data_IF_745640931606
#
_entry.id   IF_745640931606
#
_cell.length_a   1.000
_cell.length_b   1.000
_cell.length_c   1.000
_cell.angle_alpha   90.00
_cell.angle_beta   90.00
_cell.angle_gamma   90.00
#
_symmetry.space_group_name_H-M   'P 1'
#
loop_
_entity.id
_entity.type
_entity.pdbx_description
1 polymer ?
#
# COMPACT_ATOMS: atom_id res chain seq x y z
N UNK A 1 28.52 -28.74 -28.11
CA UNK A 1 27.96 -27.10 -27.62
C UNK A 1 28.52 -27.03 -26.40
N UNK A 2 28.90 -26.20 -25.97
CA UNK A 2 29.31 -25.87 -24.73
C UNK A 2 28.13 -25.74 -23.60
N UNK A 3 28.10 -25.97 -22.62
CA UNK A 3 26.88 -25.50 -21.91
C UNK A 3 27.53 -24.44 -21.10
N UNK A 4 27.02 -23.49 -21.35
CA UNK A 4 26.52 -22.18 -20.57
C UNK A 4 26.77 -22.59 -18.74
N UNK A 5 27.46 -21.55 -18.08
CA UNK A 5 27.58 -21.71 -16.64
C UNK A 5 26.35 -21.63 -15.94
N UNK A 6 25.72 -22.30 -15.08
CA UNK A 6 24.69 -22.19 -14.62
C UNK A 6 23.96 -20.80 -13.92
N UNK A 7 25.03 -20.37 -13.66
CA UNK A 7 24.94 -19.13 -12.80
C UNK A 7 24.30 -17.87 -13.87
N UNK A 8 24.82 -17.74 -15.25
CA UNK A 8 24.92 -17.35 -16.60
C UNK A 8 23.31 -17.43 -17.19
N UNK A 9 22.93 -19.03 -16.70
CA UNK A 9 21.74 -19.39 -17.56
C UNK A 9 20.71 -18.96 -16.66
N UNK A 10 20.78 -18.93 -15.43
CA UNK A 10 19.82 -18.19 -14.54
C UNK A 10 19.36 -17.09 -14.19
N UNK A 11 20.96 -16.26 -14.88
CA UNK A 11 20.55 -14.51 -15.33
C UNK A 11 19.89 -14.13 -16.43
N UNK A 12 20.02 -14.83 -17.38
CA UNK A 12 19.60 -14.92 -18.97
C UNK A 12 17.88 -15.61 -18.85
N UNK A 13 17.75 -16.59 -17.91
CA UNK A 13 16.11 -16.68 -17.41
C UNK A 13 15.05 -16.09 -16.54
N UNK A 14 15.96 -15.01 -15.92
CA UNK A 14 15.66 -14.08 -14.88
C UNK A 14 15.11 -12.81 -15.85
N UNK A 15 15.70 -13.00 -17.33
CA UNK A 15 15.55 -11.74 -17.92
C UNK A 15 14.04 -12.25 -19.53
N UNK A 16 14.13 -13.37 -19.03
CA UNK A 16 12.99 -13.66 -20.13
C UNK A 16 11.76 -13.31 -19.66
N UNK A 17 10.91 -12.75 -20.32
CA UNK A 17 9.49 -12.60 -19.63
C UNK A 17 8.71 -13.80 -19.78
N UNK A 18 7.96 -13.59 -19.24
CA UNK A 18 7.45 -14.40 -18.15
C UNK A 18 6.27 -15.33 -18.92
N UNK A 19 5.99 -14.79 -20.36
CA UNK A 19 5.74 -15.49 -21.48
C UNK A 19 6.70 -16.31 -22.34
N UNK A 20 7.62 -16.18 -21.97
CA UNK A 20 8.88 -17.05 -22.52
C UNK A 20 8.53 -18.64 -22.01
N UNK A 21 8.35 -19.69 -22.78
CA UNK A 21 8.09 -21.07 -22.49
C UNK A 21 8.86 -21.67 -21.51
N UNK A 22 8.87 -20.67 -20.18
CA UNK A 22 9.63 -21.41 -18.52
C UNK A 22 8.94 -23.08 -18.80
N UNK A 23 7.72 -23.19 -18.77
CA UNK A 23 7.25 -24.41 -18.48
C UNK A 23 7.46 -24.88 -19.30
N UNK A 24 7.56 -25.23 -20.90
CA UNK A 24 7.99 -25.61 -21.65
C UNK A 24 9.55 -26.51 -21.25
N UNK A 25 10.82 -25.09 -21.04
CA UNK A 25 12.12 -25.56 -20.57
C UNK A 25 12.05 -26.38 -19.34
N UNK A 26 11.38 -26.06 -18.42
CA UNK A 26 10.99 -26.58 -17.15
C UNK A 26 11.29 -28.69 -17.06
N UNK A 27 10.38 -29.02 -18.30
CA UNK A 27 10.45 -30.50 -18.95
C UNK A 27 11.16 -31.11 -20.09
N UNK A 28 12.22 -29.95 -20.48
CA UNK A 28 13.12 -30.20 -21.37
C UNK A 28 14.07 -31.43 -21.14
N UNK A 29 14.86 -30.73 -19.53
CA UNK A 29 15.76 -31.31 -18.78
C UNK A 29 16.40 -31.10 -17.57
N UNK A 30 16.92 -31.62 -16.68
CA UNK A 30 17.12 -31.23 -15.50
C UNK A 30 18.00 -30.07 -15.37
N UNK A 31 18.79 -29.26 -16.26
CA UNK A 31 19.85 -28.51 -15.93
C UNK A 31 18.70 -26.90 -16.33
N UNK A 32 17.98 -27.52 -17.09
CA UNK A 32 16.60 -26.22 -17.83
C UNK A 32 15.67 -26.01 -16.80
N UNK A 33 15.37 -27.47 -16.17
CA UNK A 33 14.26 -27.24 -15.23
C UNK A 33 14.90 -26.20 -13.67
N UNK A 34 16.07 -26.88 -13.55
CA UNK A 34 16.71 -25.93 -12.44
C UNK A 34 16.91 -24.16 -12.44
N UNK A 35 17.12 -23.71 -13.76
CA UNK A 35 17.08 -22.77 -14.50
C UNK A 35 15.68 -21.67 -14.28
N UNK A 36 14.55 -22.75 -15.07
CA UNK A 36 13.55 -22.03 -15.53
C UNK A 36 12.58 -21.99 -14.09
N UNK A 37 12.94 -22.97 -13.22
CA UNK A 37 12.24 -23.08 -11.91
C UNK A 37 12.43 -21.89 -11.17
N UNK A 38 13.60 -21.31 -10.97
CA UNK A 38 13.81 -19.40 -10.25
C UNK A 38 12.87 -19.33 -10.47
N UNK A 39 12.65 -18.43 -11.58
CA UNK A 39 11.93 -17.00 -11.88
C UNK A 39 10.17 -18.03 -11.76
N UNK A 40 10.23 -18.81 -12.21
CA UNK A 40 8.74 -19.96 -11.56
C UNK A 40 8.18 -19.74 -10.63
N UNK A 41 8.87 -19.78 -10.22
CA UNK A 41 8.75 -20.05 -7.92
C UNK A 41 9.10 -18.75 -7.49
N UNK A 42 9.80 -17.91 -7.57
CA UNK A 42 9.91 -16.70 -6.80
C UNK A 42 8.99 -16.05 -6.13
N UNK A 43 7.55 -16.69 -6.68
CA UNK A 43 6.67 -15.67 -6.66
C UNK A 43 5.58 -16.83 -5.56
N UNK A 44 5.29 -16.32 -4.29
CA UNK A 44 4.27 -17.01 -3.59
C UNK A 44 2.77 -16.04 -3.44
N UNK A 45 2.07 -16.78 -3.74
CA UNK A 45 0.38 -15.39 -2.88
C UNK A 45 -0.53 -16.13 -2.86
N UNK A 46 -1.05 -15.74 -1.37
CA UNK A 46 -2.24 -16.16 -0.54
C UNK A 46 -3.14 -15.06 -0.88
N UNK A 47 -3.46 -15.00 -1.68
CA UNK A 47 -4.93 -13.72 -2.10
C UNK A 47 -6.68 -14.67 -2.25
N UNK A 48 -7.52 -13.60 -1.27
CA UNK A 48 -8.62 -14.21 -1.38
C UNK A 48 -9.38 -13.87 -2.50
N UNK A 49 -8.33 -12.91 -3.84
CA UNK A 49 -9.59 -12.34 -4.93
C UNK A 49 -10.06 -13.99 -5.72
N UNK A 50 -10.45 -14.28 -6.84
CA UNK A 50 -10.59 -14.70 -7.62
C UNK A 50 -9.58 -14.42 -8.72
N UNK A 51 -8.51 -15.12 -9.52
CA UNK A 51 -7.21 -15.21 -9.74
C UNK A 51 -7.46 -15.03 -11.56
N UNK A 52 -8.69 -15.47 -11.80
CA UNK A 52 -9.19 -15.98 -13.66
C UNK A 52 -9.76 -14.43 -13.90
N UNK A 53 -10.17 -13.28 -13.05
CA UNK A 53 -11.11 -12.33 -13.41
C UNK A 53 -10.03 -11.07 -13.04
N UNK A 54 -9.86 -10.19 -13.94
CA UNK A 54 -9.53 -9.08 -14.29
C UNK A 54 -9.86 -8.39 -12.99
N UNK A 55 -8.85 -7.14 -11.82
CA UNK A 55 -9.70 -6.38 -11.00
C UNK A 55 -10.83 -5.79 -11.64
N UNK A 56 -12.21 -5.34 -10.83
CA UNK A 56 -13.34 -4.96 -11.12
C UNK A 56 -13.21 -3.62 -11.87
N UNK A 57 -12.09 -2.46 -11.55
CA UNK A 57 -12.35 -1.75 -12.02
C UNK A 57 -10.69 -0.95 -12.62
N UNK A 58 -10.99 -0.21 -13.72
CA UNK A 58 -10.46 0.84 -14.19
C UNK A 58 -10.01 2.10 -13.24
N UNK A 59 -9.27 2.03 -12.42
CA UNK A 59 -9.25 3.66 -12.09
C UNK A 59 -7.50 4.03 -11.44
N UNK A 60 -6.96 4.11 -12.85
CA UNK A 60 -5.33 4.89 -13.08
C UNK A 60 -4.19 3.65 -13.04
N UNK A 61 -3.16 3.85 -13.78
CA UNK A 61 -2.17 2.40 -13.68
C UNK A 61 -1.47 2.81 -12.41
N UNK A 62 -1.82 1.72 -11.39
CA UNK A 62 -0.63 1.80 -10.49
C UNK A 62 0.10 0.60 -11.79
N UNK A 63 1.60 0.95 -12.37
CA UNK A 63 2.12 0.59 -13.00
C UNK A 63 2.38 -0.82 -11.77
N UNK A 64 1.93 -2.05 -11.80
CA UNK A 64 2.07 -3.36 -10.95
C UNK A 64 3.64 -3.39 -11.95
N UNK A 65 4.49 -2.92 -11.12
CA UNK A 65 5.76 -4.39 -11.31
C UNK A 65 5.84 -5.26 -10.47
N UNK A 66 5.37 -6.23 -11.07
CA UNK A 66 5.48 -7.74 -10.37
C UNK A 66 3.82 -8.00 -10.48
N UNK A 67 3.42 -8.56 -11.38
CA UNK A 67 3.29 -9.99 -11.77
C UNK A 67 2.25 -9.47 -13.32
N UNK A 68 2.85 -9.57 -14.32
CA UNK A 68 1.85 -9.88 -15.29
C UNK A 68 0.34 -10.77 -15.93
N UNK A 69 -0.38 -10.59 -15.61
CA UNK A 69 -1.58 -11.62 -16.17
C UNK A 69 -1.08 -13.10 -16.87
N UNK A 70 -1.20 -14.13 -15.75
CA UNK A 70 -0.43 -14.92 -16.17
C UNK A 70 0.93 -15.13 -16.08
N UNK A 71 1.73 -15.06 -15.09
CA UNK A 71 3.08 -15.40 -14.63
C UNK A 71 3.01 -16.61 -14.05
N UNK A 72 3.62 -17.43 -13.98
CA UNK A 72 3.67 -19.17 -13.36
C UNK A 72 4.24 -18.56 -11.96
N UNK A 73 3.74 -18.05 -11.18
CA UNK A 73 3.38 -18.43 -9.67
C UNK A 73 2.50 -18.90 -9.32
N UNK A 74 2.74 -20.15 -7.92
CA UNK A 74 1.62 -20.34 -7.37
C UNK A 74 0.88 -19.51 -6.99
N UNK A 75 -0.12 -19.09 -7.43
CA UNK A 75 -1.09 -17.59 -6.96
C UNK A 75 -2.01 -19.20 -6.40
N UNK A 76 -2.52 -18.76 -4.89
CA UNK A 76 -4.01 -19.73 -4.59
C UNK A 76 -5.16 -18.63 -4.12
N UNK A 77 -6.66 -18.87 -4.65
CA UNK A 77 -7.18 -18.36 -3.49
C UNK A 77 -7.33 -18.76 -2.51
N UNK A 78 -7.36 -18.18 -1.90
CA UNK A 78 -7.66 -18.46 -0.06
C UNK A 78 -7.94 -17.65 0.82
N UNK A 79 -8.94 -18.27 1.55
CA UNK A 79 -10.15 -17.85 3.05
C UNK A 79 -8.74 -17.67 3.95
N UNK A 80 -8.80 -16.83 4.98
CA UNK A 80 -7.35 -16.48 6.44
C UNK A 80 -7.51 -17.90 6.83
N UNK A 81 -9.06 -18.29 7.03
CA UNK A 81 -9.11 -19.62 8.08
C UNK A 81 -8.76 -20.41 7.81
N UNK A 82 -8.20 -20.77 5.88
CA UNK A 82 -8.05 -21.73 4.86
C UNK A 82 -6.10 -22.26 4.63
N UNK A 83 -5.89 -21.17 5.33
CA UNK A 83 -4.50 -20.70 4.98
C UNK A 83 -3.91 -22.20 5.41
N UNK A 84 -4.09 -23.18 6.78
CA UNK A 84 -3.31 -23.91 7.39
C UNK A 84 -3.04 -25.51 5.76
N UNK A 85 -4.43 -25.39 5.34
CA UNK A 85 -4.55 -26.04 4.01
C UNK A 85 -3.99 -25.64 3.03
N UNK A 86 -3.85 -24.61 2.97
CA UNK A 86 -3.11 -24.01 1.55
C UNK A 86 -1.57 -23.91 1.92
N UNK A 87 -0.98 -24.35 2.86
CA UNK A 87 0.21 -24.33 3.13
C UNK A 87 0.55 -26.10 3.21
N UNK A 88 -0.06 -26.61 3.55
CA UNK A 88 0.33 -27.82 3.65
C UNK A 88 0.44 -28.51 2.03
N UNK A 89 -0.20 -27.97 1.24
CA UNK A 89 -0.30 -28.35 -0.06
C UNK A 89 0.95 -27.82 -0.75
N UNK A 90 1.04 -26.63 -0.62
CA UNK A 90 2.50 -25.72 -0.72
C UNK A 90 3.67 -26.07 -0.47
N UNK A 91 3.24 -27.03 0.83
CA UNK A 91 5.00 -27.66 1.49
C UNK A 91 5.17 -28.85 0.71
N UNK A 92 3.80 -29.80 0.48
CA UNK A 92 4.34 -31.12 -0.67
C UNK A 92 4.59 -31.32 -1.84
N UNK A 93 4.81 -30.09 -2.27
CA UNK A 93 5.07 -29.55 -3.93
C UNK A 93 6.48 -29.31 -4.10
N UNK A 94 7.28 -29.10 -3.48
CA UNK A 94 8.72 -28.24 -3.35
C UNK A 94 9.24 -26.57 -3.57
N UNK A 95 8.25 -26.41 -4.08
CA UNK A 95 8.26 -24.95 -4.47
C UNK A 95 8.24 -23.81 -3.41
N UNK A 96 8.02 -23.83 -2.47
CA UNK A 96 8.61 -22.78 -1.18
C UNK A 96 9.80 -22.34 -1.14
N UNK A 97 10.76 -23.67 -1.30
CA UNK A 97 12.00 -23.25 -1.37
C UNK A 97 12.56 -22.30 -2.38
N UNK A 98 12.05 -21.89 -3.25
CA UNK A 98 12.46 -20.71 -4.72
C UNK A 98 11.76 -19.55 -4.10
N UNK A 99 11.03 -19.44 -3.87
CA UNK A 99 9.89 -18.15 -3.34
C UNK A 99 11.36 -17.40 -2.61
N UNK A 100 10.83 -16.06 -3.58
CA UNK A 100 11.83 -15.21 -2.73
C UNK A 100 10.62 -13.85 -2.16
N UNK A 101 9.60 -14.01 -2.91
CA UNK A 101 8.71 -13.26 -2.73
C UNK A 101 6.99 -13.54 -2.11
N UNK A 102 6.83 -13.50 -0.54
CA UNK A 102 5.14 -13.69 -0.40
C UNK A 102 4.23 -12.36 -0.42
N UNK A 103 3.45 -12.70 -1.22
CA UNK A 103 2.35 -11.60 -1.30
C UNK A 103 1.14 -12.23 0.03
N UNK A 104 0.74 -11.58 0.48
CA UNK A 104 -0.37 -12.18 1.49
C UNK A 104 -1.74 -10.99 1.33
N UNK A 105 -2.50 -11.54 0.79
CA UNK A 105 -4.23 -11.31 0.68
C UNK A 105 -4.90 -11.62 0.79
N UNK A 106 -5.29 -12.57 1.92
CA UNK A 106 -6.22 -13.68 1.71
C UNK A 106 -7.73 -12.94 1.71
N UNK A 107 -8.52 -13.75 1.91
CA UNK A 107 -9.80 -13.36 2.02
C UNK A 107 -10.56 -13.53 3.75
N UNK A 108 -10.77 -12.18 3.65
CA UNK A 108 -11.06 -11.89 5.10
C UNK A 108 -12.12 -11.23 5.80
N UNK A 109 -13.08 -11.71 6.56
CA UNK A 109 -14.60 -11.60 7.07
C UNK A 109 -14.34 -11.10 8.02
N UNK A 110 -14.38 -8.97 8.26
CA UNK A 110 -14.39 -8.37 9.14
C UNK A 110 -15.73 -8.35 9.96
N UNK A 111 -14.99 -8.17 11.10
CA UNK A 111 -16.32 -7.91 12.22
C UNK A 111 -17.19 -7.01 11.93
N UNK A 112 -18.52 -6.63 12.04
CA UNK A 112 -19.04 -5.33 12.05
C UNK A 112 -19.42 -4.31 10.43
N UNK A 113 -18.79 -5.67 9.46
CA UNK A 113 -19.11 -5.27 8.46
C UNK A 113 -20.64 -4.82 7.51
N UNK A 114 -21.67 -6.06 7.85
CA UNK A 114 -22.91 -5.95 8.10
C UNK A 114 -24.02 -4.93 8.50
N UNK A 115 -23.31 -4.49 9.85
CA UNK A 115 -23.74 -2.89 10.48
C UNK A 115 -23.35 -2.00 9.57
N UNK A 116 -22.04 -1.94 9.50
CA UNK A 116 -21.53 -0.64 8.57
C UNK A 116 -22.33 -0.26 7.10
N UNK A 117 -22.18 -1.89 6.68
CA UNK A 117 -23.22 -2.14 5.14
C UNK A 117 -24.24 -1.17 5.13
N UNK A 118 -25.40 -1.52 6.03
CA UNK A 118 -26.68 -1.52 6.55
C UNK A 118 -26.77 0.38 7.03
N UNK A 119 -25.32 0.75 7.60
CA UNK A 119 -25.98 2.12 7.91
C UNK A 119 -25.33 2.77 6.67
N UNK A 120 -24.48 2.14 5.73
CA UNK A 120 -24.28 3.35 4.61
C UNK A 120 -25.35 3.02 3.64
N UNK A 121 -26.37 1.69 3.71
CA UNK A 121 -27.39 1.94 2.79
C UNK A 121 -28.54 3.00 3.10
N UNK A 122 -28.75 3.37 4.63
CA UNK A 122 -29.27 4.25 4.95
C UNK A 122 -28.72 5.71 4.90
N UNK A 123 -27.59 5.78 4.74
CA UNK A 123 -26.99 7.10 4.63
C UNK A 123 -27.31 7.54 2.69
N UNK A 124 -27.39 6.37 1.70
CA UNK A 124 -27.24 6.48 0.59
C UNK A 124 -28.52 6.81 0.49
N UNK A 125 -29.50 6.52 1.02
CA UNK A 125 -31.51 7.14 1.03
C UNK A 125 -31.50 8.33 1.18
N UNK A 126 -30.76 9.14 1.66
CA UNK A 126 -30.95 10.28 2.33
C UNK A 126 -29.91 11.61 1.21
N UNK A 127 -28.53 10.51 1.10
CA UNK A 127 -27.82 11.57 -0.15
C UNK A 127 -28.64 12.29 -0.83
N UNK A 128 -28.05 13.79 -1.40
CA UNK A 128 -28.23 13.80 -2.90
C UNK A 128 -27.73 13.46 -3.94
N UNK A 129 -28.91 13.61 -4.77
CA UNK A 129 -28.37 13.22 -6.41
C UNK A 129 -27.57 14.00 -7.14
N UNK A 130 -26.42 13.96 -7.41
CA UNK A 130 -25.62 14.70 -7.83
C UNK A 130 -25.69 14.56 -9.54
N UNK A 131 -25.76 16.08 -9.95
CA UNK A 131 -26.31 16.45 -11.31
C UNK A 131 -25.96 15.46 -13.04
N UNK A 132 -24.40 14.69 -11.89
CA UNK A 132 -23.73 13.95 -12.89
C UNK A 132 -24.03 12.43 -13.57
N UNK A 133 -25.24 12.13 -12.74
CA UNK A 133 -25.26 10.52 -12.58
C UNK A 133 -26.80 10.58 -13.92
N UNK A 134 -26.97 11.34 -14.72
CA UNK A 134 -28.06 11.49 -15.66
C UNK A 134 -26.84 11.04 -16.86
N UNK A 135 -26.33 10.93 -17.39
CA UNK A 135 -26.28 9.89 -18.42
C UNK A 135 -27.57 10.53 -19.83
N UNK A 136 -27.71 11.43 -20.12
CA UNK A 136 -29.27 11.85 -21.24
C UNK A 136 -28.19 12.34 -22.29
N UNK A 137 -28.40 10.85 -23.15
CA UNK A 137 -27.82 11.16 -24.48
C UNK A 137 -29.53 11.26 -25.06
N UNK A 138 -30.38 11.79 -24.16
CA UNK A 138 -31.95 12.17 -24.15
C UNK A 138 -32.46 13.72 -24.10
N UNK A 139 -32.68 14.39 -25.48
CA UNK A 139 -32.66 15.88 -25.68
C UNK A 139 -33.61 16.46 -25.20
N UNK A 140 -35.00 15.85 -24.65
CA UNK A 140 -36.16 15.72 -23.96
C UNK A 140 -35.67 16.71 -22.47
N UNK A 141 -35.65 18.10 -22.37
CA UNK A 141 -35.63 18.95 -21.42
C UNK A 141 -37.42 18.94 -20.78
N UNK A 142 -37.12 18.48 -19.53
CA UNK A 142 -38.77 18.56 -18.52
C UNK A 142 -38.69 18.03 -17.30
N UNK A 143 -37.85 17.07 -17.00
CA UNK A 143 -38.21 16.31 -15.91
C UNK A 143 -36.98 16.05 -14.60
N UNK A 144 -36.06 16.99 -14.49
CA UNK A 144 -35.49 16.59 -13.29
C UNK A 144 -35.63 16.53 -12.38
N UNK A 145 -36.81 16.65 -11.87
CA UNK A 145 -37.40 16.12 -10.35
C UNK A 145 -38.04 15.32 -10.61
N UNK A 146 -38.59 14.52 -11.32
CA UNK A 146 -39.08 12.80 -11.36
C UNK A 146 -38.15 12.15 -11.97
N UNK A 147 -36.54 12.84 -12.52
CA UNK A 147 -35.45 12.34 -12.46
C UNK A 147 -35.03 11.70 -11.04
N UNK A 148 -34.49 12.83 -10.46
CA UNK A 148 -34.33 12.76 -8.82
C UNK A 148 -35.11 11.79 -8.08
N UNK A 149 -36.22 11.86 -8.00
CA UNK A 149 -37.27 11.51 -7.55
C UNK A 149 -37.43 9.76 -7.82
N UNK A 150 -37.40 9.84 -9.19
CA UNK A 150 -37.01 7.92 -9.30
C UNK A 150 -35.53 7.68 -8.43
N UNK A 151 -34.64 8.53 -8.43
CA UNK A 151 -33.18 7.71 -7.88
C UNK A 151 -33.21 7.56 -6.26
N UNK A 152 -34.02 9.02 -5.77
CA UNK A 152 -34.53 8.93 -4.54
C UNK A 152 -35.78 7.71 -3.90
N UNK A 153 -36.54 7.38 -4.51
CA UNK A 153 -37.26 6.14 -4.47
C UNK A 153 -36.64 4.91 -4.71
N UNK A 154 -36.00 4.64 -5.65
CA UNK A 154 -34.82 2.99 -5.95
C UNK A 154 -33.78 3.21 -4.77
N UNK A 155 -33.26 4.42 -4.29
CA UNK A 155 -32.52 4.15 -2.94
C UNK A 155 -33.22 4.08 -2.08
N UNK A 156 -34.40 4.30 -1.33
CA UNK A 156 -35.27 4.04 -0.64
C UNK A 156 -35.79 2.84 -0.31
N UNK A 157 -36.09 2.40 -1.37
CA UNK A 157 -36.80 0.93 -1.50
C UNK A 157 -35.47 -0.30 -1.25
N UNK A 158 -34.34 0.41 -1.59
CA UNK A 158 -32.88 -0.77 -1.88
C UNK A 158 -32.97 -1.89 -0.62
N UNK A 159 -32.93 -1.21 0.49
CA UNK A 159 -32.76 -1.97 1.57
C UNK A 159 -33.97 -3.10 1.72
N UNK A 160 -35.11 -3.07 1.78
CA UNK A 160 -36.45 -3.60 1.84
C UNK A 160 -36.14 -4.83 -0.26
N UNK A 161 -35.88 -4.43 -0.91
CA UNK A 161 -35.19 -5.27 -1.63
C UNK A 161 -34.30 -6.22 -1.51
N UNK A 162 -33.20 -5.93 -0.89
CA UNK A 162 -31.79 -6.65 -0.51
C UNK A 162 -31.87 -7.14 0.93
N UNK A 163 -32.81 -7.06 1.71
CA UNK A 163 -33.27 -7.59 3.26
C UNK A 163 -33.23 -8.99 2.94
N UNK A 164 -33.54 -9.90 2.41
CA UNK A 164 -33.12 -11.38 2.20
C UNK A 164 -32.08 -11.69 2.23
N UNK A 165 -31.25 -11.50 1.16
CA UNK A 165 -29.96 -11.50 0.82
C UNK A 165 -28.80 -10.80 1.74
N UNK A 166 -28.86 -9.68 2.02
CA UNK A 166 -28.26 -9.54 3.42
C UNK A 166 -28.43 -10.29 4.13
N UNK A 167 -29.35 -10.80 4.83
CA UNK A 167 -29.62 -11.60 5.76
C UNK A 167 -28.95 -13.31 5.79
N UNK A 168 -29.29 -13.48 4.47
CA UNK A 168 -28.34 -14.90 4.13
C UNK A 168 -26.94 -15.18 4.33
N UNK A 169 -26.46 -13.06 3.47
CA UNK A 169 -25.03 -13.22 3.74
C UNK A 169 -24.47 -12.93 4.80
N UNK A 170 -25.10 -12.15 5.65
CA UNK A 170 -24.44 -11.90 7.48
C UNK A 170 -24.75 -13.19 7.96
N UNK A 171 -25.64 -14.28 7.75
CA UNK A 171 -24.93 -15.51 8.48
C UNK A 171 -24.38 -16.73 7.80
N UNK A 172 -23.22 -16.58 6.76
CA UNK A 172 -22.58 -16.40 6.35
C UNK A 172 -20.79 -16.25 6.61
N UNK A 173 -21.00 -14.82 6.69
CA UNK A 173 -20.31 -13.72 6.42
C UNK A 173 -19.83 -14.15 8.37
N UNK A 174 -21.14 -14.09 9.25
CA UNK A 174 -20.36 -14.36 10.76
C UNK A 174 -20.10 -15.94 11.18
N UNK A 175 -20.20 -16.70 10.28
CA UNK A 175 -19.76 -18.33 10.37
C UNK A 175 -18.45 -17.97 9.98
N UNK A 176 -17.91 -17.43 8.54
CA UNK A 176 -16.42 -17.16 7.98
C UNK A 176 -15.75 -16.27 9.41
N UNK A 177 -16.31 -15.14 9.69
CA UNK A 177 -16.13 -14.70 10.87
C UNK A 177 -15.08 -15.01 11.88
N UNK A 178 -16.08 -15.91 12.72
CA UNK A 178 -15.67 -16.83 13.72
C UNK A 178 -15.03 -18.22 13.62
N UNK A 179 -14.91 -18.83 11.95
CA UNK A 179 -13.96 -19.69 11.59
C UNK A 179 -12.76 -18.85 11.99
N UNK A 180 -12.48 -17.81 11.25
CA UNK A 180 -11.30 -17.10 11.06
C UNK A 180 -10.71 -17.11 12.55
N UNK A 181 -11.19 -16.61 13.67
CA UNK A 181 -10.72 -16.33 14.97
C UNK A 181 -10.36 -17.72 15.66
N UNK A 182 -11.55 -18.68 15.90
CA UNK A 182 -10.92 -20.18 16.17
C UNK A 182 -9.68 -20.71 15.33
N UNK A 183 -8.92 -20.04 14.20
CA UNK A 183 -7.87 -20.43 13.41
C UNK A 183 -6.58 -19.60 13.84
N UNK A 184 -7.18 -18.64 14.22
CA UNK A 184 -5.97 -17.39 13.97
C UNK A 184 -4.31 -18.44 14.51
N UNK A 185 -4.41 -19.00 15.37
CA UNK A 185 -3.30 -19.58 16.33
C UNK A 185 -2.40 -20.62 15.07
N UNK A 186 -3.83 -21.65 14.39
CA UNK A 186 -3.23 -22.65 13.56
C UNK A 186 -2.78 -22.02 12.00
N UNK A 187 -2.96 -20.79 11.81
CA UNK A 187 -2.83 -19.91 10.72
C UNK A 187 -1.47 -20.01 10.96
N UNK A 188 -0.88 -18.38 12.32
CA UNK A 188 0.10 -18.51 12.02
C UNK A 188 1.25 -19.65 12.29
N UNK A 189 0.82 -20.83 12.78
CA UNK A 189 1.87 -22.07 12.80
C UNK A 189 2.11 -22.79 11.60
N UNK A 190 0.75 -22.70 10.42
CA UNK A 190 1.11 -22.89 9.35
C UNK A 190 2.18 -21.91 8.50
N UNK A 191 2.28 -20.75 8.82
CA UNK A 191 2.81 -19.94 8.49
C UNK A 191 4.46 -19.81 8.61
N UNK A 192 4.98 -19.95 10.02
CA UNK A 192 5.82 -20.77 10.35
C UNK A 192 6.17 -21.75 9.57
N UNK A 193 5.41 -22.76 9.46
CA UNK A 193 5.67 -23.97 8.93
C UNK A 193 6.78 -23.42 7.53
N UNK A 194 5.57 -23.08 6.76
CA UNK A 194 5.90 -22.62 5.35
C UNK A 194 7.14 -21.29 5.34
N UNK A 195 7.67 -20.49 6.19
CA UNK A 195 8.84 -19.72 6.11
C UNK A 195 9.68 -20.40 6.63
N UNK A 196 9.84 -21.73 7.33
CA UNK A 196 10.56 -22.12 7.67
C UNK A 196 11.36 -23.17 6.55
N UNK A 197 10.21 -23.44 6.09
CA UNK A 197 10.56 -23.81 4.31
C UNK A 197 10.74 -22.83 3.38
N UNK A 198 10.56 -21.66 3.40
CA UNK A 198 10.89 -20.89 1.99
C UNK A 198 12.22 -20.12 2.59
N UNK A 199 13.37 -20.85 2.38
CA UNK A 199 14.79 -20.65 3.04
C UNK A 199 15.54 -19.29 1.82
N UNK A 200 14.79 -18.93 0.49
CA UNK A 200 15.00 -17.59 -0.26
C UNK A 200 14.25 -16.59 -0.08
N UNK A 201 13.56 -16.78 0.85
CA UNK A 201 12.70 -15.58 0.95
C UNK A 201 13.49 -14.21 1.67
N UNK A 202 12.87 -13.38 0.59
CA UNK A 202 14.01 -11.79 0.94
C UNK A 202 12.47 -10.76 1.36
N UNK A 203 11.41 -10.95 0.80
CA UNK A 203 10.42 -10.19 0.63
C UNK A 203 8.95 -10.58 1.32
N UNK A 204 8.11 -9.60 1.40
CA UNK A 204 6.78 -9.46 2.21
C UNK A 204 5.97 -8.32 1.62
N UNK A 205 4.75 -8.92 1.15
CA UNK A 205 4.16 -8.02 0.50
C UNK A 205 2.89 -8.28 1.27
N UNK A 206 2.21 -7.28 1.61
CA UNK A 206 0.93 -7.14 2.11
C UNK A 206 0.06 -5.97 1.69
N UNK A 207 -0.96 -6.43 1.15
CA UNK A 207 -2.34 -6.23 0.96
C UNK A 207 -3.52 -5.72 1.33
N UNK A 208 -4.18 -5.25 0.98
CA UNK A 208 -5.61 -5.27 1.47
C UNK A 208 -6.22 -6.33 1.00
N UNK A 209 -7.09 -6.91 1.18
CA UNK A 209 -8.15 -7.80 0.87
C UNK A 209 -9.29 -7.12 0.06
N UNK A 210 -9.68 -6.34 -1.23
CA UNK A 210 -11.04 -6.02 -1.76
C UNK A 210 -11.73 -6.91 -1.92
N UNK A 211 -13.12 -6.83 -1.33
CA UNK A 211 -13.73 -7.74 -0.98
C UNK A 211 -15.00 -7.14 -2.43
N UNK A 212 -16.07 -7.64 -3.13
CA UNK A 212 -17.09 -7.59 -4.23
C UNK A 212 -18.10 -8.27 -3.75
N UNK A 213 -18.80 -8.05 -3.22
CA UNK A 213 -20.04 -8.62 -2.75
C UNK A 213 -20.79 -8.80 -3.60
N UNK A 214 -21.50 -7.93 -4.54
CA UNK A 214 -22.06 -8.58 -5.73
C UNK A 214 -21.10 -9.56 -6.46
N UNK A 215 -20.33 -9.89 -6.47
CA UNK A 215 -19.61 -11.08 -7.48
C UNK A 215 -19.96 -12.13 -6.46
N UNK A 216 -20.28 -12.04 -5.24
CA UNK A 216 -20.65 -13.51 -4.51
C UNK A 216 -21.78 -13.51 -3.73
N UNK A 217 -23.06 -12.45 -4.16
CA UNK A 217 -23.92 -12.29 -3.93
C UNK A 217 -24.97 -11.16 -5.02
N UNK A 218 -25.46 -11.85 -6.41
CA UNK A 218 -25.44 -11.22 -7.49
C UNK A 218 -27.00 -10.46 -7.24
N UNK A 219 -27.73 -10.48 -6.18
CA UNK A 219 -28.41 -9.67 -5.72
C UNK A 219 -28.47 -8.48 -5.07
N UNK A 220 -27.48 -8.01 -4.90
CA UNK A 220 -26.39 -7.06 -4.22
C UNK A 220 -26.85 -5.93 -5.03
N UNK A 221 -26.97 -4.73 -4.90
CA UNK A 221 -27.18 -4.15 -6.06
C UNK A 221 -25.48 -2.94 -6.04
N UNK A 222 -24.84 -3.03 -5.03
CA UNK A 222 -23.95 -2.27 -4.83
C UNK A 222 -22.62 -2.79 -3.24
N UNK A 223 -22.12 -3.65 -3.09
CA UNK A 223 -21.13 -4.12 -2.01
C UNK A 223 -19.67 -4.28 -2.25
N UNK A 224 -19.02 -2.81 -2.19
CA UNK A 224 -17.59 -3.42 -2.31
C UNK A 224 -17.15 -2.83 -0.52
N UNK A 225 -16.50 -3.92 -0.22
CA UNK A 225 -16.17 -3.63 0.94
C UNK A 225 -15.10 -2.18 1.08
N UNK A 226 -14.08 -2.69 0.31
CA UNK A 226 -13.13 -1.46 -0.17
C UNK A 226 -13.88 0.31 0.20
N UNK A 227 -15.05 0.31 -0.37
CA UNK A 227 -15.62 1.51 -0.40
C UNK A 227 -16.45 1.80 0.91
N UNK A 228 -16.96 1.17 1.74
CA UNK A 228 -17.55 1.04 3.43
C UNK A 228 -15.78 0.91 4.07
N UNK A 229 -14.78 0.64 3.76
CA UNK A 229 -13.81 0.51 4.61
C UNK A 229 -12.79 1.71 4.43
N UNK A 230 -12.93 2.52 3.24
CA UNK A 230 -12.53 3.67 2.95
C UNK A 230 -13.05 4.66 3.74
N UNK A 231 -14.38 4.43 3.56
CA UNK A 231 -15.19 5.40 4.24
C UNK A 231 -15.57 5.75 6.05
N UNK A 232 -15.50 4.58 6.68
CA UNK A 232 -14.96 3.69 7.86
C UNK A 232 -13.54 3.99 8.17
N UNK A 233 -12.98 5.33 8.22
CA UNK A 233 -11.66 5.30 8.86
C UNK A 233 -11.06 4.09 9.77
N UNK A 234 -10.25 3.32 8.97
CA UNK A 234 -10.54 2.10 9.91
C UNK A 234 -9.70 0.82 9.40
N UNK A 235 -10.41 0.36 8.57
CA UNK A 235 -11.46 -0.68 8.34
C UNK A 235 -10.00 -2.12 7.86
N UNK A 236 -8.68 -1.97 7.35
CA UNK A 236 -8.35 -2.97 6.53
C UNK A 236 -7.61 -3.75 7.02
N UNK A 237 -7.60 -4.99 6.73
CA UNK A 237 -6.58 -6.10 7.42
C UNK A 237 -5.36 -5.98 7.33
N UNK A 238 -4.78 -5.14 6.48
CA UNK A 238 -3.48 -5.12 6.17
C UNK A 238 -2.53 -5.03 7.47
N UNK A 239 -2.89 -4.60 8.24
CA UNK A 239 -2.18 -3.96 9.43
C UNK A 239 -2.08 -5.28 10.50
N UNK A 240 -3.23 -5.62 11.06
CA UNK A 240 -3.49 -7.27 11.23
C UNK A 240 -3.09 -8.43 10.65
N UNK A 241 -2.94 -8.15 9.03
CA UNK A 241 -1.64 -9.35 8.67
C UNK A 241 -0.24 -9.39 8.62
N UNK A 242 -0.05 -7.73 8.78
CA UNK A 242 1.23 -7.82 9.38
C UNK A 242 1.63 -8.25 10.59
N UNK A 243 1.18 -8.22 11.77
CA UNK A 243 1.35 -8.76 12.65
C UNK A 243 1.07 -10.37 13.11
N UNK A 244 0.62 -10.97 12.28
CA UNK A 244 0.11 -12.60 12.03
C UNK A 244 1.64 -13.15 11.15
N UNK A 245 2.31 -12.25 10.18
CA UNK A 245 3.00 -13.00 9.65
C UNK A 245 4.62 -12.29 10.72
N UNK A 246 3.91 -11.05 11.34
CA UNK A 246 5.32 -11.18 11.90
C UNK A 246 5.29 -12.19 13.27
N UNK A 247 4.53 -12.50 13.56
CA UNK A 247 4.12 -13.67 14.64
C UNK A 247 4.86 -15.12 13.76
N UNK A 248 4.76 -15.40 12.60
CA UNK A 248 4.65 -16.64 11.86
C UNK A 248 6.68 -16.68 11.56
N UNK A 249 6.87 -14.85 11.34
CA UNK A 249 8.28 -14.88 11.03
C UNK A 249 9.11 -14.79 12.34
N UNK A 250 8.78 -14.68 13.46
CA UNK A 250 9.36 -15.11 14.44
C UNK A 250 9.44 -16.29 15.17
N UNK A 251 8.36 -17.31 15.26
CA UNK A 251 8.24 -18.33 15.19
C UNK A 251 9.04 -19.20 14.61
N UNK A 252 9.24 -18.95 13.10
CA UNK A 252 10.23 -19.60 12.05
C UNK A 252 11.47 -18.80 12.04
N UNK A 253 11.74 -17.74 13.21
CA UNK A 253 13.70 -17.70 13.29
C UNK A 253 14.04 -16.69 11.88
N UNK A 254 13.33 -16.34 11.00
CA UNK A 254 13.12 -15.82 9.87
C UNK A 254 13.03 -14.47 9.65
N UNK A 255 14.04 -13.78 9.29
CA UNK A 255 14.42 -12.54 8.61
C UNK A 255 13.90 -12.28 6.90
N UNK A 256 13.53 -10.93 7.12
CA UNK A 256 13.16 -10.62 5.11
C UNK A 256 13.86 -8.91 5.07
N UNK A 257 14.23 -8.92 3.99
CA UNK A 257 14.83 -7.08 3.36
C UNK A 257 13.94 -6.45 3.32
N UNK A 258 12.73 -6.97 2.62
CA UNK A 258 11.59 -6.00 2.46
C UNK A 258 10.80 -6.24 2.63
N UNK A 259 9.97 -5.18 2.88
CA UNK A 259 8.47 -5.05 3.79
C UNK A 259 7.70 -4.18 2.97
N UNK A 260 6.58 -4.76 2.12
CA UNK A 260 5.66 -3.76 1.31
C UNK A 260 4.41 -4.17 2.26
N UNK A 261 3.69 -2.89 2.92
CA UNK A 261 2.07 -2.97 3.49
C UNK A 261 1.63 -2.10 2.72
N UNK A 262 0.25 -2.25 2.09
CA UNK A 262 -0.54 -1.55 1.30
C UNK A 262 -1.62 -1.34 2.44
N UNK A 263 -2.24 0.20 2.50
CA UNK A 263 -3.44 0.53 3.31
C UNK A 263 -2.97 0.16 4.96
N UNK A 264 -1.96 0.59 5.09
CA UNK A 264 -1.85 0.77 6.49
C UNK A 264 -2.23 1.59 7.81
N UNK A 265 -2.89 0.96 8.12
CA UNK A 265 -3.04 1.64 9.14
C UNK A 265 -2.11 1.46 11.03
N UNK A 266 -1.96 2.52 11.16
CA UNK A 266 -0.92 3.00 12.32
C UNK A 266 -1.28 2.54 13.58
N UNK A 267 -2.64 2.92 13.72
CA UNK A 267 -3.59 2.87 14.93
C UNK A 267 -3.56 1.21 15.91
N UNK A 268 -3.69 0.69 14.76
CA UNK A 268 -4.15 -1.04 14.96
C UNK A 268 -2.32 -1.94 15.23
N UNK A 269 -1.50 -1.26 15.30
CA UNK A 269 -0.71 -1.96 15.46
C UNK A 269 0.39 -1.92 16.52
N UNK A 270 0.97 -3.18 17.04
CA UNK A 270 1.02 -3.44 18.39
C UNK A 270 2.33 -3.30 18.32
N UNK A 271 3.16 -2.90 19.68
CA UNK A 271 4.39 -3.15 19.33
C UNK A 271 4.92 -4.41 20.43
N UNK A 272 5.13 -5.24 19.73
CA UNK A 272 5.17 -6.78 20.38
C UNK A 272 6.44 -7.29 20.08
N UNK A 273 7.31 -8.73 20.76
CA UNK A 273 8.33 -9.08 20.69
C UNK A 273 8.33 -9.37 18.71
N UNK A 274 7.62 -10.01 18.43
CA UNK A 274 7.07 -10.37 17.04
C UNK A 274 7.41 -9.57 16.17
N UNK A 275 6.76 -7.96 16.57
CA UNK A 275 6.53 -6.98 15.22
C UNK A 275 7.90 -6.20 15.49
N UNK A 276 8.78 -6.17 16.27
CA UNK A 276 10.18 -5.89 16.50
C UNK A 276 10.94 -6.66 15.85
N UNK A 277 10.82 -8.49 15.85
CA UNK A 277 11.55 -8.99 15.23
C UNK A 277 11.26 -8.68 13.62
N UNK A 278 10.09 -8.94 13.13
CA UNK A 278 9.97 -8.37 11.59
C UNK A 278 10.64 -7.32 11.09
N UNK A 279 10.72 -6.30 12.28
CA UNK A 279 11.56 -5.16 11.50
C UNK A 279 12.75 -5.11 11.73
N UNK A 280 13.44 -6.43 12.04
CA UNK A 280 15.17 -6.18 12.51
C UNK A 280 15.57 -6.79 10.92
N UNK A 281 16.86 -6.14 10.49
CA UNK A 281 17.46 -6.36 9.28
C UNK A 281 16.55 -5.91 7.69
N UNK A 282 15.92 -5.30 8.07
CA UNK A 282 14.53 -4.78 6.89
C UNK A 282 15.80 -3.74 5.96
N UNK A 283 16.18 -3.81 4.95
CA UNK A 283 16.47 -2.57 4.18
C UNK A 283 15.46 -1.96 3.17
N UNK A 284 14.48 -2.10 2.96
CA UNK A 284 13.60 -1.64 2.39
C UNK A 284 11.92 -1.90 3.12
N UNK A 285 11.75 -0.62 3.40
CA UNK A 285 10.06 -0.21 3.77
C UNK A 285 9.68 0.60 2.99
N UNK A 286 7.97 -0.36 2.54
CA UNK A 286 7.16 0.67 2.01
C UNK A 286 5.84 1.08 2.51
N UNK A 287 5.42 1.81 3.08
CA UNK A 287 3.95 1.99 3.91
C UNK A 287 3.33 3.02 2.98
N UNK A 288 2.03 1.99 2.52
CA UNK A 288 0.97 3.12 1.78
C UNK A 288 -0.20 3.32 2.96
N UNK A 289 -0.12 4.24 3.21
CA UNK A 289 -1.06 4.72 4.85
C UNK A 289 -2.26 5.85 3.73
N UNK A 290 -3.63 5.34 4.10
CA UNK A 290 -4.77 5.75 4.07
C UNK A 290 -5.08 7.02 5.15
N UNK A 291 -5.04 6.48 6.45
CA UNK A 291 -5.18 7.63 7.33
C UNK A 291 -3.91 8.28 7.94
N UNK A 292 -3.63 10.00 8.05
CA UNK A 292 -2.23 10.52 8.21
C UNK A 292 -2.60 11.47 9.45
N UNK A 293 -3.82 10.76 9.82
CA UNK A 293 -3.85 12.06 11.24
C UNK A 293 -3.49 11.87 12.29
N UNK A 294 -2.92 10.73 12.76
CA UNK A 294 -1.58 10.50 13.45
C UNK A 294 -0.39 11.32 13.27
N UNK A 295 0.21 11.50 12.35
CA UNK A 295 1.61 12.53 11.77
C UNK A 295 0.84 13.68 11.61
N UNK A 296 -0.26 14.29 12.30
CA UNK A 296 -0.29 15.63 12.26
C UNK A 296 0.36 16.32 13.22
N UNK A 297 0.68 17.40 13.25
CA UNK A 297 1.81 18.32 13.86
C UNK A 297 1.14 18.56 15.55
N UNK A 298 0.06 18.72 15.69
CA UNK A 298 -0.35 18.66 17.47
C UNK A 298 -0.75 17.18 17.44
N UNK A 299 -0.82 15.75 16.75
CA UNK A 299 -0.86 14.47 17.34
C UNK A 299 0.05 14.11 18.19
N UNK A 300 0.01 13.41 18.99
CA UNK A 300 1.01 12.41 19.85
C UNK A 300 1.51 11.64 18.96
N UNK A 301 2.98 11.66 19.61
CA UNK A 301 4.10 10.37 18.65
C UNK A 301 3.51 9.43 18.59
N UNK A 302 3.41 8.42 17.61
CA UNK A 302 3.41 7.19 17.51
C UNK A 302 4.34 6.53 17.86
N UNK A 303 4.67 5.80 19.11
CA UNK A 303 5.86 5.47 19.54
C UNK A 303 6.32 3.82 18.73
N UNK A 304 4.88 2.97 18.81
CA UNK A 304 5.04 1.97 18.34
C UNK A 304 5.67 1.95 17.13
N UNK A 305 5.34 2.76 16.07
CA UNK A 305 6.12 3.02 14.57
C UNK A 305 8.01 3.55 15.06
N UNK A 306 8.14 4.01 16.02
CA UNK A 306 9.49 4.74 16.29
C UNK A 306 10.31 3.96 16.71
N UNK A 307 9.51 2.37 17.18
CA UNK A 307 10.39 1.27 17.69
C UNK A 307 10.77 0.78 16.93
N UNK A 308 9.40 0.21 15.69
CA UNK A 308 9.83 -0.78 14.87
C UNK A 308 10.78 -0.05 13.92
N UNK A 309 10.73 1.42 13.61
CA UNK A 309 11.88 2.16 12.52
C UNK A 309 13.23 1.73 13.48
N UNK A 310 13.72 2.35 14.69
CA UNK A 310 14.36 1.94 15.29
C UNK A 310 15.31 0.56 14.91
N UNK A 311 14.85 -0.17 15.04
CA UNK A 311 14.59 -1.87 15.01
C UNK A 311 15.21 -2.11 13.51
N UNK A 312 14.66 -1.30 12.46
CA UNK A 312 15.41 -1.16 11.21
C UNK A 312 16.46 -0.48 11.21
N UNK A 313 16.75 0.75 11.69
CA UNK A 313 17.78 1.50 11.67
C UNK A 313 19.03 1.29 11.19
N UNK A 314 19.88 -0.41 12.11
CA UNK A 314 21.30 -0.47 10.75
C UNK A 314 21.18 -0.73 9.55
N UNK A 315 19.97 -1.21 9.07
CA UNK A 315 19.90 -1.97 7.60
C UNK A 315 19.41 -1.37 6.85
N UNK A 316 18.51 -0.16 7.20
CA UNK A 316 17.28 0.49 5.95
C UNK A 316 18.08 0.97 5.13
N UNK A 317 17.73 0.82 3.65
CA UNK A 317 18.59 1.65 2.65
C UNK A 317 17.33 2.23 2.09
N UNK A 318 16.17 2.09 2.17
CA UNK A 318 15.40 2.00 1.30
C UNK A 318 14.02 2.62 2.28
N UNK A 319 13.49 3.92 1.93
CA UNK A 319 11.72 4.20 3.00
C UNK A 319 10.96 4.69 1.91
N UNK A 320 9.85 4.35 2.13
CA UNK A 320 8.71 4.83 0.90
C UNK A 320 7.69 5.05 1.47
N UNK A 321 6.66 6.06 1.79
CA UNK A 321 5.87 6.03 2.80
C UNK A 321 4.82 7.48 1.81
N UNK A 322 3.58 6.54 1.39
CA UNK A 322 2.66 7.33 -0.02
C UNK A 322 1.79 7.01 1.40
N UNK A 323 1.14 8.15 0.98
CA UNK A 323 -0.10 8.97 1.82
C UNK A 323 -1.12 9.21 0.99
N UNK A 324 -2.55 9.33 1.39
CA UNK A 324 -3.68 9.69 0.69
C UNK A 324 -4.30 8.37 -0.73
N UNK A 325 -4.69 8.37 -0.67
CA UNK A 325 -6.04 7.43 -1.04
C UNK A 325 -5.43 7.59 -2.73
N UNK A 326 -5.77 7.06 -3.82
CA UNK A 326 -5.86 7.50 -5.08
C UNK A 326 -5.63 8.44 -6.03
N UNK A 327 -6.40 9.70 -5.05
CA UNK A 327 -6.65 11.11 -5.49
C UNK A 327 -6.10 12.09 -4.48
N UNK A 328 -5.46 12.70 -5.08
CA UNK A 328 -4.45 14.10 -4.17
C UNK A 328 -5.64 14.71 -3.33
N UNK A 329 -6.21 14.50 -2.34
CA UNK A 329 -7.39 14.76 -1.47
C UNK A 329 -6.23 15.18 -0.59
N UNK A 330 -5.86 15.85 -0.51
CA UNK A 330 -4.75 16.89 0.84
C UNK A 330 -5.71 16.69 2.23
N UNK A 331 -4.67 16.04 2.92
CA UNK A 331 -5.58 16.01 4.50
C UNK A 331 -6.43 17.25 4.81
N UNK A 332 -7.16 17.13 5.33
CA UNK A 332 -7.82 18.31 6.30
C UNK A 332 -6.70 18.64 6.83
N UNK A 333 -7.00 20.64 6.43
CA UNK A 333 -5.56 21.19 6.75
C UNK A 333 -4.70 20.98 8.26
N UNK A 334 -3.92 20.88 7.90
CA UNK A 334 -2.72 20.74 9.10
C UNK A 334 -1.63 20.18 7.90
N UNK A 335 -0.33 20.67 8.96
CA UNK A 335 1.17 19.99 8.39
C UNK A 335 1.11 18.65 9.23
N UNK A 336 1.71 17.97 8.54
CA UNK A 336 2.14 16.85 9.18
C UNK A 336 4.01 16.26 9.46
N UNK A 337 3.89 15.69 10.38
CA UNK A 337 5.41 15.56 10.89
C UNK A 337 6.06 14.10 10.80
N UNK A 338 7.35 13.76 9.90
CA UNK A 338 7.44 12.87 9.70
C UNK A 338 8.28 12.13 11.18
N UNK A 339 8.92 13.17 11.97
CA UNK A 339 9.06 13.00 13.47
C UNK A 339 8.32 12.64 14.17
N UNK A 340 6.72 12.29 14.27
CA UNK A 340 6.01 11.51 14.45
C UNK A 340 6.39 10.19 14.91
N UNK A 341 7.00 9.34 13.97
CA UNK A 341 7.18 8.15 13.74
C UNK A 341 8.46 7.91 13.56
N UNK A 342 9.67 8.49 13.03
CA UNK A 342 11.06 8.86 12.40
C UNK A 342 11.61 9.49 13.70
N UNK A 343 10.91 10.09 14.83
CA UNK A 343 11.90 10.57 15.99
C UNK A 343 11.81 10.01 17.53
N UNK A 344 12.66 10.81 18.40
CA UNK A 344 12.61 10.05 19.52
C UNK A 344 12.80 11.31 20.77
N UNK A 345 12.63 11.16 21.89
CA UNK A 345 12.18 12.23 22.66
C UNK A 345 11.18 13.40 22.52
N UNK A 346 10.71 14.10 23.34
CA UNK A 346 9.86 15.18 23.26
C UNK A 346 10.43 16.41 22.41
N UNK A 347 11.58 16.54 22.59
CA UNK A 347 12.25 17.71 21.09
C UNK A 347 11.76 17.17 19.71
N UNK A 348 11.23 15.87 19.67
CA UNK A 348 11.53 15.28 18.55
C UNK A 348 12.60 15.17 17.55
N UNK A 349 13.65 14.72 18.10
CA UNK A 349 15.26 14.43 17.75
C UNK A 349 15.14 13.05 16.12
N UNK A 350 15.32 13.42 15.19
CA UNK A 350 15.41 12.34 14.05
C UNK A 350 16.04 11.57 14.39
N UNK A 351 15.63 10.30 13.68
CA UNK A 351 16.22 8.91 14.09
C UNK A 351 17.34 9.25 12.98
N UNK A 352 18.73 8.60 13.16
CA UNK A 352 19.49 8.70 12.53
C UNK A 352 19.94 6.78 11.50
N UNK A 353 19.34 6.48 10.67
CA UNK A 353 19.50 5.54 9.17
C UNK A 353 20.82 5.91 8.72
N UNK A 354 22.19 5.08 9.31
CA UNK A 354 23.38 5.29 8.83
C UNK A 354 23.26 4.90 7.33
N UNK A 355 22.54 3.84 6.25
CA UNK A 355 22.61 3.30 5.17
C UNK A 355 21.37 4.09 4.75
N UNK A 356 20.54 4.83 4.90
CA UNK A 356 19.54 5.03 3.98
C UNK A 356 20.02 5.95 3.05
N UNK A 357 19.73 4.81 1.68
CA UNK A 357 20.02 5.63 0.12
C UNK A 357 19.26 6.41 0.09
N UNK A 358 17.73 6.43 -0.08
CA UNK A 358 16.80 6.67 -0.88
C UNK A 358 15.36 6.70 -0.01
N UNK A 359 14.68 7.79 -0.03
CA UNK A 359 13.61 8.34 0.49
C UNK A 359 12.66 8.61 -0.54
N UNK A 360 11.14 8.14 -0.43
CA UNK A 360 10.02 8.48 -1.28
C UNK A 360 8.92 9.03 -0.66
N UNK A 361 8.64 9.70 -0.63
CA UNK A 361 7.48 10.68 -0.18
C UNK A 361 6.38 10.69 -0.91
N UNK A 362 4.94 11.14 -1.18
CA UNK A 362 3.84 10.82 -1.92
C UNK A 362 2.57 11.35 -0.82
N UNK A 363 1.79 12.42 -1.24
CA UNK A 363 0.74 12.68 -1.29
C UNK A 363 0.74 13.43 0.41
N UNK A 364 1.42 14.06 0.69
CA UNK A 364 1.70 14.64 1.97
C UNK A 364 1.45 16.00 2.05
N UNK A 365 1.35 16.81 3.39
CA UNK A 365 1.41 18.03 3.48
C UNK A 365 2.32 18.11 4.83
N UNK A 366 3.36 18.99 4.30
CA UNK A 366 4.65 18.76 5.14
C UNK A 366 4.94 19.68 5.87
N UNK A 367 5.44 19.90 7.29
CA UNK A 367 5.83 20.78 7.85
C UNK A 367 7.56 20.80 7.26
N UNK A 368 8.07 21.91 6.99
CA UNK A 368 9.42 22.02 6.21
C UNK A 368 10.69 22.22 7.59
N UNK A 369 10.17 22.67 8.72
CA UNK A 369 11.79 22.10 9.62
C UNK A 369 11.43 21.15 10.39
N UNK A 370 10.47 20.33 10.36
CA UNK A 370 10.64 18.87 11.17
C UNK A 370 11.13 17.78 9.50
N UNK A 371 11.09 18.44 8.42
CA UNK A 371 11.78 17.42 7.00
C UNK A 371 13.04 18.09 6.91
N UNK A 372 13.45 18.98 7.20
CA UNK A 372 14.69 19.62 7.09
C UNK A 372 15.49 18.43 7.98
N UNK A 373 15.26 18.51 9.70
CA UNK A 373 16.04 18.42 10.44
C UNK A 373 15.65 17.11 10.20
N UNK A 374 14.70 16.18 9.93
CA UNK A 374 15.11 15.02 9.36
C UNK A 374 16.12 14.48 8.25
N UNK A 375 16.28 15.29 6.99
CA UNK A 375 17.17 15.19 6.03
C UNK A 375 18.14 14.89 6.38
N UNK A 376 18.48 16.41 6.91
CA UNK A 376 19.69 16.96 7.50
C UNK A 376 20.45 16.01 7.96
N UNK A 377 19.83 14.76 8.91
CA UNK A 377 20.27 14.04 10.16
C UNK A 377 20.91 12.83 9.46
N UNK A 378 20.45 12.84 8.37
CA UNK A 378 20.69 11.13 7.49
C UNK A 378 22.01 11.45 6.69
N UNK A 379 23.09 10.84 7.05
CA UNK A 379 24.38 10.70 6.42
C UNK A 379 24.75 10.13 5.11
N UNK A 380 23.93 9.43 4.89
CA UNK A 380 24.30 8.35 3.46
C UNK A 380 23.43 8.79 2.62
N UNK A 381 21.97 9.68 2.67
CA UNK A 381 21.08 10.08 1.94
C UNK A 381 21.37 10.13 0.37
N UNK A 382 21.37 9.74 -0.71
CA UNK A 382 21.88 9.87 -1.55
C UNK A 382 20.78 10.52 -2.65
N UNK A 383 19.40 10.33 -2.49
CA UNK A 383 18.14 10.66 -3.24
C UNK A 383 17.09 10.93 -2.62
N UNK A 384 16.08 11.48 -2.94
CA UNK A 384 14.84 11.71 -2.63
C UNK A 384 13.93 11.57 -4.23
N UNK A 385 12.66 11.51 -3.70
CA UNK A 385 11.45 11.10 -4.76
C UNK A 385 10.79 12.21 -3.90
N UNK A 386 10.07 12.79 -4.33
CA UNK A 386 8.55 13.87 -3.83
C UNK A 386 7.17 13.86 -4.65
N UNK A 387 6.31 13.05 -4.61
CA UNK A 387 5.09 12.88 -5.02
C UNK A 387 3.83 13.73 -4.77
N UNK A 388 2.96 14.46 -5.12
CA UNK A 388 2.02 15.22 -4.66
C UNK A 388 2.63 15.98 -3.49
N UNK A 389 3.16 16.29 -3.06
CA UNK A 389 3.71 17.06 -1.68
C UNK A 389 3.81 18.48 -1.80
N UNK A 390 3.23 18.75 -0.34
CA UNK A 390 2.93 20.14 0.16
C UNK A 390 3.68 20.73 1.50
N UNK A 391 4.07 21.74 1.07
CA UNK A 391 4.74 22.21 1.83
C UNK A 391 4.01 23.62 2.63
N UNK A 392 3.51 23.54 4.26
CA UNK A 392 2.64 24.11 5.22
C UNK A 392 3.05 25.08 5.89
N UNK A 393 4.28 25.48 5.58
CA UNK A 393 5.16 26.42 6.68
C UNK A 393 5.62 27.50 5.98
N UNK A 394 5.04 28.77 6.30
CA UNK A 394 4.80 30.00 6.40
C UNK A 394 6.54 30.18 5.86
N UNK A 395 6.90 30.89 5.08
CA UNK A 395 8.26 31.76 4.90
C UNK A 395 9.32 30.11 4.70
N UNK A 396 9.00 28.92 4.34
CA UNK A 396 9.80 28.10 4.39
C UNK A 396 9.68 26.76 3.40
N UNK A 397 8.84 27.20 2.02
CA UNK A 397 8.86 26.80 1.16
C UNK A 397 9.90 25.82 0.27
N UNK A 398 9.55 25.61 -0.81
CA UNK A 398 10.51 24.57 -1.58
C UNK A 398 12.16 25.51 -2.16
N UNK A 399 12.58 26.44 -2.18
CA UNK A 399 13.55 27.20 -2.61
C UNK A 399 14.51 27.03 -0.84
N UNK A 400 13.72 27.01 0.36
CA UNK A 400 14.40 26.89 1.35
C UNK A 400 14.67 25.34 2.16
N UNK A 401 13.63 24.58 1.63
CA UNK A 401 13.77 22.83 2.19
C UNK A 401 15.35 22.77 1.01
N UNK A 402 15.65 23.02 -0.46
CA UNK A 402 16.28 22.56 -1.33
C UNK A 402 17.52 22.86 -1.23
N UNK A 403 17.53 24.23 -0.83
CA UNK A 403 18.67 25.04 -0.35
C UNK A 403 19.63 24.23 1.03
N UNK A 404 18.08 23.40 1.92
CA UNK A 404 18.65 22.79 3.03
C UNK A 404 19.39 21.26 3.35
N UNK A 405 19.10 20.73 1.51
CA UNK A 405 19.52 19.43 1.39
C UNK A 405 20.88 19.15 2.01
N UNK A 406 21.26 17.40 2.75
CA UNK A 406 22.55 17.28 3.05
C UNK A 406 23.18 17.26 2.25
N UNK A 407 24.83 17.34 2.57
CA UNK A 407 25.70 17.35 1.42
C UNK A 407 25.80 16.04 0.68
N UNK A 408 25.21 14.88 1.31
CA UNK A 408 25.02 13.77 0.56
C UNK A 408 24.69 13.48 -0.44
N UNK A 409 23.53 14.40 -0.68
CA UNK A 409 22.48 13.86 -1.84
C UNK A 409 22.43 14.71 -3.31
N UNK A 410 22.78 13.90 -4.03
CA UNK A 410 23.33 13.80 -5.31
C UNK A 410 21.62 14.17 -6.18
N UNK A 411 21.07 13.59 -6.23
CA UNK A 411 19.81 13.70 -6.87
C UNK A 411 18.52 14.06 -6.27
N UNK A 412 17.94 14.47 -6.47
CA UNK A 412 15.89 14.36 -6.16
C UNK A 412 15.21 15.05 -6.99
N UNK A 413 13.95 13.98 -7.63
CA UNK A 413 13.23 14.31 -8.61
C UNK A 413 11.39 14.12 -7.73
N UNK A 414 10.92 15.05 -8.53
CA UNK A 414 9.27 15.57 -8.48
C UNK A 414 8.42 14.99 -9.57
N UNK A 415 7.26 14.64 -8.98
CA UNK A 415 6.20 13.74 -10.08
C UNK A 415 4.57 14.73 -9.58
N UNK A 416 3.94 15.19 -10.36
CA UNK A 416 2.71 15.90 -10.07
C UNK A 416 2.55 17.36 -9.87
N UNK A 417 1.83 17.71 -9.17
CA UNK A 417 2.03 18.90 -8.14
C UNK A 417 2.70 18.98 -7.20
N UNK A 418 3.76 20.16 -6.93
CA UNK A 418 3.94 19.99 -5.92
C UNK A 418 3.25 21.97 -5.09
N UNK A 419 3.31 22.32 -3.78
CA UNK A 419 2.57 23.33 -3.19
C UNK A 419 3.64 23.68 -1.87
N UNK A 420 3.24 25.23 -1.53
CA UNK A 420 4.06 25.87 -1.14
C UNK A 420 2.77 26.88 -0.37
N UNK A 421 3.29 27.34 1.38
CA UNK A 421 2.96 28.33 1.67
C UNK A 421 0.97 28.28 1.41
N UNK A 422 0.04 28.86 2.65
CA UNK A 422 -1.14 28.82 2.64
C UNK A 422 -1.69 29.62 1.95
N UNK A 423 -2.40 29.81 1.14
CA UNK A 423 -2.95 31.08 0.54
C UNK A 423 -4.15 31.81 1.86
N UNK A 424 -4.18 32.70 2.10
CA UNK A 424 -4.61 33.18 3.26
C UNK A 424 -6.20 33.66 2.27
N UNK A 425 -7.27 32.37 2.16
CA UNK A 425 -8.64 32.66 1.64
C UNK A 425 -9.53 32.45 2.73
N UNK A 426 -10.47 33.66 2.95
CA UNK A 426 -11.10 33.66 3.94
C UNK A 426 -12.26 33.32 2.96
N UNK A 427 -12.94 32.10 3.09
CA UNK A 427 -13.82 31.26 2.19
C UNK A 427 -13.70 29.66 2.94
N UNK A 428 -14.81 28.82 2.66
CA UNK A 428 -14.70 27.54 2.80
C UNK A 428 -13.93 26.72 1.59
N UNK A 429 -12.42 26.82 2.03
CA UNK A 429 -11.69 26.65 0.97
C UNK A 429 -11.85 25.32 0.50
N UNK A 430 -12.61 25.01 -0.73
CA UNK A 430 -12.78 23.32 -1.04
C UNK A 430 -11.59 23.42 -1.98
N UNK A 431 -10.54 22.48 -1.53
CA UNK A 431 -9.55 21.92 -2.87
C UNK A 431 -8.20 22.50 -3.19
N UNK A 432 -7.59 23.93 -2.49
CA UNK A 432 -6.61 24.53 -2.73
C UNK A 432 -5.94 25.33 -1.49
N UNK A 433 -5.81 25.55 -0.76
CA UNK A 433 -5.28 26.63 0.24
C UNK A 433 -3.63 26.84 -0.02
N UNK A 434 -3.30 26.09 -0.87
CA UNK A 434 -1.81 26.20 -0.87
C UNK A 434 -1.45 26.29 -2.07
N UNK A 435 -0.53 27.33 -2.28
CA UNK A 435 0.36 27.48 -3.60
C UNK A 435 1.07 26.57 -4.26
N UNK A 436 0.41 26.39 -5.71
CA UNK A 436 1.30 25.46 -6.69
C UNK A 436 2.66 25.67 -7.00
N UNK A 437 3.74 25.29 -6.54
CA UNK A 437 5.21 25.77 -6.28
C UNK A 437 5.60 25.13 -7.97
N UNK A 438 6.42 25.92 -8.89
CA UNK A 438 6.57 25.01 -10.27
C UNK A 438 8.14 24.54 -10.13
N UNK A 439 8.88 23.65 -10.25
CA UNK A 439 10.44 23.03 -10.04
C UNK A 439 11.08 24.41 -10.86
N UNK A 440 10.44 25.34 -12.00
CA UNK A 440 11.38 25.84 -12.37
C UNK A 440 11.88 26.63 -12.02
N UNK A 441 11.52 27.18 -10.78
CA UNK A 441 11.25 28.51 -9.74
C UNK A 441 12.81 28.81 -9.15
N UNK A 442 13.31 27.58 -9.20
CA UNK A 442 14.93 27.65 -8.73
C UNK A 442 15.72 28.35 -8.71
N UNK A 443 16.55 28.94 -7.71
CA UNK A 443 17.65 29.92 -8.18
C UNK A 443 18.66 29.32 -9.10
N UNK A 444 19.42 29.99 -9.46
CA UNK A 444 20.65 29.00 -10.47
C UNK A 444 21.52 28.92 -9.43
N UNK A 445 21.58 29.84 -7.92
CA UNK A 445 22.66 29.79 -7.45
C UNK A 445 22.21 28.59 -6.07
N UNK A 446 20.80 27.91 -6.27
CA UNK A 446 20.62 26.79 -5.57
C UNK A 446 21.06 25.50 -5.56
N UNK A 447 22.04 25.42 -6.60
CA UNK A 447 23.49 24.50 -6.85
C UNK A 447 22.67 22.99 -7.52
N UNK A 448 21.72 23.24 -7.86
CA UNK A 448 20.69 22.20 -8.70
C UNK A 448 20.59 22.71 -10.26
N UNK A 449 20.66 21.34 -10.67
CA UNK A 449 19.78 21.27 -11.94
C UNK A 449 19.46 20.36 -12.69
N UNK A 450 18.20 21.53 -13.39
CA UNK A 450 16.77 20.51 -13.39
C UNK A 450 16.66 20.29 -14.74
N UNK A 451 16.45 19.01 -14.85
CA UNK A 451 15.72 18.29 -16.27
C UNK A 451 14.34 17.86 -15.97
N UNK A 452 13.68 19.03 -17.32
CA UNK A 452 12.14 18.19 -16.99
C UNK A 452 12.00 17.49 -18.37
N UNK A 453 11.34 16.02 -17.68
CA UNK A 453 10.80 14.75 -18.17
C UNK A 453 9.45 14.61 -18.05
N UNK A 454 8.72 15.22 -18.69
CA UNK A 454 6.75 15.06 -18.37
C UNK A 454 6.35 13.80 -18.45
N UNK A 455 5.80 12.99 -17.06
CA UNK A 455 5.27 14.35 -16.01
C UNK A 455 6.19 14.66 -14.92
N UNK A 456 7.71 14.17 -15.08
CA UNK A 456 8.86 14.37 -14.10
C UNK A 456 9.94 15.32 -14.14
N UNK A 457 10.05 16.09 -12.77
CA UNK A 457 11.31 16.78 -13.08
C UNK A 457 12.54 16.15 -12.13
N UNK A 458 13.76 16.48 -12.67
CA UNK A 458 14.60 15.34 -12.19
C UNK A 458 15.53 16.64 -11.69
N UNK A 459 16.41 16.80 -10.64
CA UNK A 459 17.34 17.77 -10.20
C UNK A 459 18.76 16.76 -9.94
N UNK A 460 19.85 16.97 -10.38
CA UNK A 460 20.80 16.65 -10.29
C UNK A 460 21.77 17.81 -9.36
N UNK A 461 22.73 17.90 -8.77
CA UNK A 461 23.86 18.53 -8.18
C UNK A 461 24.41 19.29 -9.15
N UNK A 462 24.88 20.67 -9.32
CA UNK A 462 26.07 20.97 -10.02
C UNK A 462 27.20 20.78 -9.27
N UNK A 463 28.13 19.65 -9.64
CA UNK A 463 29.16 19.61 -9.12
C UNK A 463 29.95 20.86 -8.98
#
# INVERSE_FOLDING_TARGET
MDSLPPELLARIAAFLPATADLRALRLVNRQYAAVASRPLFGLLRFSGQRQDQPPPWNFGPVQERAVPPGVPGRTRTVEFAGIPAAVDEVLGRAPARRARTFVFDPAYYREGFWPDYLMQLENEMHEPVDEVQFDSDDPDEDDWEAAINRVLEHRRARPEREAAVVGAAQATWNEKAAEQRLNEDAVVEALARLFRAMTTLDEIDVRPWSFDGCRLYPELETCISYAIDAQRRGSFPSTFFLEVLARALHEAGRHVKRLSVSEFFADHLHDTPATRHASTGLQRISLTMLHVEFMADEAPRFDVLVELFRRAQPTLRRLSIVAGGKWPQLPARGGHSLLKMLGEGDDETPLVFPRLEFIHLEGLILSSPPLMRFLRAQPGLESLEFRHIYLCTPDAGWPVLVEAFPPSLKNWKSMGPLGHEPINADGPTAYNWMTTWTPRELPLSSGWKAAWRNPETRFTRVS
#
